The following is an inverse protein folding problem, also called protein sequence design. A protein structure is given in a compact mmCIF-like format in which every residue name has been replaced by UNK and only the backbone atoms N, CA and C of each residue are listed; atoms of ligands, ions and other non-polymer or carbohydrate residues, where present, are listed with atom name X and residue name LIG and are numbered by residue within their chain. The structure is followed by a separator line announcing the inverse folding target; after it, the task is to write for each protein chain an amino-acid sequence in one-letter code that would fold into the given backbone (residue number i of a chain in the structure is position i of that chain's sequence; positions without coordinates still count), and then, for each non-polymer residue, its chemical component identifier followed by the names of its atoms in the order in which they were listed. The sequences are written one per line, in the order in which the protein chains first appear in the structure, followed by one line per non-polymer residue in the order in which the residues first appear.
data_IF_961531212024
#
_entry.id   IF_961531212024
#
_cell.length_a   1.000
_cell.length_b   1.000
_cell.length_c   1.000
_cell.angle_alpha   90.00
_cell.angle_beta   90.00
_cell.angle_gamma   90.00
#
_symmetry.space_group_name_H-M   'P 1'
#
loop_
_entity.id
_entity.type
_entity.pdbx_description
1 polymer ?
#
# COMPACT_ATOMS: atom_id res chain seq x y z
N UNK A 1 3.62 -19.26 13.44
CA UNK A 1 3.33 -17.96 13.92
C UNK A 1 2.17 -17.66 13.01
N UNK A 2 1.02 -17.05 12.65
CA UNK A 2 0.06 -16.70 11.65
C UNK A 2 0.73 -15.31 11.36
N UNK A 3 0.07 -15.05 10.15
CA UNK A 3 0.13 -14.08 9.37
C UNK A 3 0.06 -12.72 10.11
N UNK A 4 -0.94 -12.42 11.01
CA UNK A 4 -1.62 -11.82 12.11
C UNK A 4 -0.85 -11.51 12.99
N UNK A 5 0.07 -12.51 13.59
CA UNK A 5 1.01 -12.64 14.60
C UNK A 5 1.99 -11.60 13.92
N UNK A 6 2.51 -11.86 12.73
CA UNK A 6 3.69 -11.20 12.22
C UNK A 6 3.54 -10.02 11.82
N UNK A 7 2.10 -9.35 11.59
CA UNK A 7 1.74 -8.13 11.39
C UNK A 7 1.72 -7.43 12.41
N UNK A 8 1.65 -7.84 14.04
CA UNK A 8 1.15 -7.39 15.11
C UNK A 8 2.63 -7.00 15.43
N UNK A 9 3.74 -8.25 15.44
CA UNK A 9 4.99 -7.58 15.73
C UNK A 9 5.34 -6.27 14.91
N UNK A 10 5.27 -6.64 13.61
CA UNK A 10 5.75 -4.99 12.83
C UNK A 10 4.94 -4.16 13.57
N UNK A 11 4.22 -4.09 13.83
CA UNK A 11 3.49 -2.80 14.87
C UNK A 11 4.26 -2.68 15.73
N UNK A 12 4.55 -3.96 16.49
CA UNK A 12 5.45 -3.35 17.84
C UNK A 12 6.37 -2.94 17.39
N UNK A 13 7.55 -3.37 16.84
CA UNK A 13 8.90 -3.16 16.22
C UNK A 13 9.37 -1.50 15.81
N UNK A 14 8.25 -0.39 16.06
CA UNK A 14 8.86 0.98 16.06
C UNK A 14 9.35 1.31 15.01
N UNK A 15 8.16 1.26 13.54
CA UNK A 15 9.54 1.93 12.65
C UNK A 15 9.63 3.47 12.44
N UNK A 16 10.25 3.92 12.67
CA UNK A 16 10.38 5.41 13.00
C UNK A 16 11.08 6.04 12.24
N UNK A 17 11.26 7.78 11.46
CA UNK A 17 11.58 8.36 11.03
C UNK A 17 12.09 9.74 11.58
N UNK A 18 13.31 10.17 11.20
CA UNK A 18 14.28 11.39 11.89
C UNK A 18 14.11 11.76 10.93
N UNK A 19 13.71 13.67 11.15
CA UNK A 19 13.93 14.59 10.31
C UNK A 19 14.53 15.75 11.29
N UNK A 20 15.84 16.34 10.79
CA UNK A 20 16.55 17.30 11.44
C UNK A 20 17.14 18.76 10.29
N UNK A 21 16.54 19.70 10.99
CA UNK A 21 16.66 20.85 10.01
C UNK A 21 17.51 21.74 10.38
N UNK A 22 18.09 22.42 9.65
CA UNK A 22 19.47 23.13 9.76
C UNK A 22 19.10 25.00 8.96
N UNK A 23 18.79 26.01 9.60
CA UNK A 23 18.46 26.67 8.47
C UNK A 23 19.89 27.59 7.99
N UNK A 24 19.98 28.38 7.29
CA UNK A 24 21.00 28.76 6.49
C UNK A 24 21.68 29.57 7.61
N UNK A 25 21.18 30.10 8.30
CA UNK A 25 22.18 30.83 9.28
C UNK A 25 22.75 30.14 10.64
N UNK A 26 22.51 29.22 10.58
CA UNK A 26 23.58 28.09 11.25
C UNK A 26 24.17 26.81 10.46
N UNK A 27 23.98 27.31 9.19
CA UNK A 27 24.76 26.59 8.37
C UNK A 27 26.17 27.31 8.18
N UNK A 28 27.50 26.43 7.84
CA UNK A 28 28.54 26.77 7.60
C UNK A 28 28.96 27.56 6.15
N UNK A 29 27.93 27.08 4.92
CA UNK A 29 27.40 27.16 3.76
C UNK A 29 27.20 27.98 3.47
N UNK A 30 25.87 28.69 4.30
CA UNK A 30 25.01 29.94 4.04
C UNK A 30 23.50 28.77 3.44
N UNK A 31 23.50 27.37 3.70
CA UNK A 31 22.45 26.75 2.91
C UNK A 31 21.67 26.42 4.11
N UNK A 32 20.45 25.89 3.94
CA UNK A 32 19.31 25.29 5.01
C UNK A 32 20.08 23.50 4.49
N UNK A 33 20.09 22.96 5.33
CA UNK A 33 20.75 21.48 5.58
C UNK A 33 19.37 21.09 6.11
N UNK A 34 19.43 19.62 5.52
CA UNK A 34 18.21 18.60 5.60
C UNK A 34 18.65 17.26 6.15
N UNK A 35 18.22 16.49 7.05
CA UNK A 35 18.42 15.12 6.97
C UNK A 35 17.34 14.64 7.11
N UNK A 36 16.99 13.89 5.83
CA UNK A 36 15.61 13.08 6.13
C UNK A 36 15.68 12.15 6.03
N UNK A 37 15.02 10.83 6.73
CA UNK A 37 15.26 9.63 6.58
C UNK A 37 14.26 8.64 7.53
N UNK A 38 13.06 8.02 6.39
CA UNK A 38 12.48 7.10 7.03
C UNK A 38 13.44 5.69 7.38
N UNK A 39 12.83 5.32 8.65
CA UNK A 39 13.76 3.73 9.18
C UNK A 39 13.01 2.82 8.70
N UNK A 40 13.63 2.20 7.55
CA UNK A 40 12.96 0.71 7.13
C UNK A 40 14.15 -0.02 7.23
N UNK A 41 12.92 -1.65 7.06
CA UNK A 41 14.37 -2.92 7.53
C UNK A 41 15.13 -2.64 6.30
N UNK A 42 16.48 -3.60 6.95
CA UNK A 42 17.24 -4.47 5.70
C UNK A 42 16.73 -5.50 5.27
N UNK A 43 16.72 -5.11 3.75
CA UNK A 43 16.23 -5.97 2.87
C UNK A 43 17.56 -6.17 1.36
N UNK A 44 17.01 -7.45 1.05
CA UNK A 44 17.87 -7.76 -0.15
C UNK A 44 17.14 -8.17 -1.63
N UNK A 45 16.72 -7.86 -2.32
CA UNK A 45 17.81 -6.46 -2.76
C UNK A 45 16.90 -5.73 -1.75
N UNK A 46 17.30 -4.17 -2.26
CA UNK A 46 17.36 -2.96 -1.60
C UNK A 46 15.98 -2.31 -1.46
N UNK A 47 15.21 -1.48 -0.76
CA UNK A 47 13.40 -1.33 -0.86
C UNK A 47 13.54 -0.18 -1.37
N UNK A 48 14.32 1.13 -1.40
CA UNK A 48 14.47 1.99 -2.09
C UNK A 48 15.55 1.86 -3.32
N UNK A 49 15.32 2.74 -4.30
CA UNK A 49 16.12 3.18 -5.48
C UNK A 49 15.78 4.88 -5.34
N UNK A 50 17.67 4.95 -6.14
CA UNK A 50 18.24 6.62 -6.06
C UNK A 50 17.18 6.80 -7.63
N UNK A 51 16.83 7.75 -7.65
CA UNK A 51 16.12 8.31 -9.06
C UNK A 51 16.34 9.79 -8.95
N UNK A 52 16.62 10.47 -10.32
CA UNK A 52 16.42 12.22 -10.67
C UNK A 52 15.39 12.04 -11.59
N UNK A 53 14.79 12.82 -11.96
CA UNK A 53 13.38 13.09 -12.86
C UNK A 53 14.04 14.91 -13.27
N UNK A 54 13.97 15.42 -14.73
CA UNK A 54 14.46 16.45 -14.82
C UNK A 54 13.65 16.57 -16.58
N UNK A 55 12.99 17.53 -16.04
CA UNK A 55 12.05 18.05 -17.74
C UNK A 55 11.01 19.33 -16.84
N UNK A 56 10.11 19.21 -18.40
CA UNK A 56 9.24 20.99 -18.70
C UNK A 56 8.96 20.44 -16.65
N UNK A 57 9.03 21.98 -16.09
CA UNK A 57 7.44 21.69 -14.70
C UNK A 57 8.32 20.43 -13.54
N UNK A 58 9.35 20.15 -13.74
CA UNK A 58 10.07 18.58 -12.75
C UNK A 58 11.66 19.02 -12.93
N UNK A 59 11.64 19.46 -11.24
CA UNK A 59 13.65 18.83 -11.22
C UNK A 59 13.14 18.16 -9.54
N UNK A 60 13.55 17.50 -9.83
CA UNK A 60 13.66 16.48 -8.72
C UNK A 60 14.70 15.18 -8.07
N UNK A 61 15.37 15.12 -7.15
CA UNK A 61 15.98 14.13 -7.06
C UNK A 61 15.76 13.33 -5.46
N UNK A 62 15.88 12.09 -5.72
CA UNK A 62 15.30 11.22 -4.40
C UNK A 62 15.52 10.02 -4.03
N UNK A 63 14.36 9.54 -3.65
CA UNK A 63 14.10 7.74 -3.82
C UNK A 63 12.79 7.51 -4.20
N UNK A 64 12.46 6.00 -4.27
CA UNK A 64 11.49 5.65 -4.16
C UNK A 64 11.48 4.24 -4.44
N UNK A 65 10.62 3.70 -4.04
CA UNK A 65 10.11 2.02 -4.01
C UNK A 65 10.20 1.61 -5.89
N UNK A 66 11.01 0.58 -6.00
CA UNK A 66 10.97 0.34 -7.48
C UNK A 66 9.53 -0.50 -7.87
N UNK A 67 9.42 0.02 -9.16
CA UNK A 67 8.17 -0.55 -9.73
C UNK A 67 6.57 -0.41 -8.83
N UNK A 68 6.57 1.02 -8.07
CA UNK A 68 5.53 1.47 -7.24
C UNK A 68 5.01 2.47 -7.69
N UNK A 69 5.75 3.33 -8.68
CA UNK A 69 5.48 4.52 -8.62
C UNK A 69 6.40 5.03 -9.46
N UNK A 70 6.56 6.20 -10.14
CA UNK A 70 7.04 7.29 -10.83
C UNK A 70 7.60 8.45 -10.39
N UNK A 71 7.36 8.78 -9.06
CA UNK A 71 7.51 9.70 -8.41
C UNK A 71 8.47 9.54 -7.49
N UNK A 72 9.40 10.47 -7.06
CA UNK A 72 10.56 11.02 -6.26
C UNK A 72 9.39 10.90 -4.70
N UNK A 73 9.60 9.68 -3.86
CA UNK A 73 8.67 9.35 -2.94
C UNK A 73 9.03 10.40 -1.42
N UNK A 74 10.47 10.38 -1.50
CA UNK A 74 11.22 11.31 -0.88
C UNK A 74 12.79 12.09 -1.04
N UNK A 75 12.74 12.96 -1.21
CA UNK A 75 13.90 13.73 -1.69
C UNK A 75 13.78 15.35 -2.02
N UNK A 76 14.16 15.58 -3.04
CA UNK A 76 14.71 17.20 -2.97
C UNK A 76 13.83 17.39 -3.97
N UNK A 77 13.03 19.12 -4.64
CA UNK A 77 13.53 19.63 -6.06
C UNK A 77 14.46 21.25 -5.67
N UNK A 78 13.97 22.47 -6.17
CA UNK A 78 14.89 23.41 -6.64
C UNK A 78 15.09 24.09 -5.11
N UNK A 79 13.64 23.92 -4.77
CA UNK A 79 13.52 24.94 -3.48
C UNK A 79 12.45 24.25 -2.43
N UNK A 80 12.59 23.12 -2.24
CA UNK A 80 11.93 22.41 -1.14
C UNK A 80 12.64 21.10 -1.25
N UNK A 81 12.12 20.42 -0.12
CA UNK A 81 12.51 18.68 -0.03
C UNK A 81 10.93 18.24 1.08
N UNK A 82 10.92 16.89 0.85
CA UNK A 82 10.13 16.17 1.55
C UNK A 82 10.47 14.96 1.49
N UNK A 83 9.98 14.52 3.06
CA UNK A 83 10.07 12.90 3.39
C UNK A 83 8.81 12.11 3.64
N UNK A 84 8.79 10.90 3.65
CA UNK A 84 8.08 10.51 3.93
C UNK A 84 8.25 9.55 5.55
N UNK A 85 6.99 9.31 6.47
CA UNK A 85 6.93 8.47 7.69
C UNK A 85 5.83 7.60 7.75
N UNK A 86 6.20 6.32 8.68
CA UNK A 86 5.31 5.21 9.27
C UNK A 86 4.49 6.28 9.85
N UNK A 87 3.00 6.76 9.54
CA UNK A 87 2.59 7.44 10.89
C UNK A 87 1.54 6.62 11.85
N UNK A 88 1.40 4.92 11.30
CA UNK A 88 0.36 4.14 12.19
C UNK A 88 -0.48 4.67 11.85
N UNK A 89 -1.30 5.69 11.08
CA UNK A 89 -2.66 6.26 10.64
C UNK A 89 -3.88 4.33 10.19
N UNK A 90 -4.79 4.39 11.27
CA UNK A 90 -5.60 3.93 10.99
C UNK A 90 -6.34 4.30 10.09
N UNK A 91 -6.23 3.85 8.77
CA UNK A 91 -6.62 4.40 7.37
C UNK A 91 -7.36 2.96 6.49
N UNK A 92 -7.23 1.75 6.93
CA UNK A 92 -7.67 0.78 6.60
C UNK A 92 -8.87 -0.02 7.59
N UNK A 93 -9.80 -0.15 7.18
CA UNK A 93 -10.89 -0.86 7.78
C UNK A 93 -11.35 -2.20 7.80
N UNK A 94 -11.62 -3.00 8.32
CA UNK A 94 -12.12 -4.10 7.88
C UNK A 94 -13.31 -4.20 8.31
N UNK A 95 -14.36 -4.88 7.18
CA UNK A 95 -16.06 -4.80 7.80
C UNK A 95 -16.46 -6.17 7.83
N UNK A 96 -16.94 -7.19 8.51
CA UNK A 96 -17.53 -8.16 8.81
C UNK A 96 -19.18 -8.40 7.94
N UNK A 97 -19.68 -8.21 6.71
CA UNK A 97 -20.54 -7.59 6.02
C UNK A 97 -21.40 -9.34 5.93
N UNK A 98 -22.65 -9.20 6.75
CA UNK A 98 -23.76 -10.36 7.05
C UNK A 98 -23.79 -10.98 5.86
N UNK A 99 -24.17 -11.98 5.41
CA UNK A 99 -24.72 -12.87 4.53
C UNK A 99 -25.71 -12.64 4.77
N UNK A 100 -26.70 -12.59 3.76
CA UNK A 100 -28.46 -13.09 3.61
C UNK A 100 -28.41 -13.97 1.87
N UNK A 101 -29.81 -14.02 2.18
CA UNK A 101 -30.89 -14.53 1.12
C UNK A 101 -30.14 -15.95 0.59
N UNK A 102 -29.62 -16.66 1.27
CA UNK A 102 -28.90 -18.16 0.87
C UNK A 102 -27.71 -18.15 0.29
N UNK A 103 -27.13 -16.43 -0.23
CA UNK A 103 -26.02 -16.70 -1.01
C UNK A 103 -24.84 -15.96 -0.83
N UNK A 104 -23.62 -16.59 -1.09
CA UNK A 104 -22.43 -15.99 -0.56
C UNK A 104 -22.08 -14.45 -1.35
N UNK A 105 -22.75 -14.21 -2.26
CA UNK A 105 -22.92 -12.93 -2.86
C UNK A 105 -24.04 -12.05 -2.81
N UNK A 106 -24.89 -12.18 -1.42
CA UNK A 106 -25.58 -11.27 -1.02
C UNK A 106 -25.21 -10.76 0.63
N UNK A 107 -25.17 -9.70 0.87
CA UNK A 107 -25.44 -8.85 1.88
C UNK A 107 -26.44 -8.24 2.90
N UNK A 108 -26.46 -8.33 4.20
CA UNK A 108 -27.48 -7.14 4.53
C UNK A 108 -27.08 -5.70 4.52
N UNK A 109 -27.27 -5.08 4.17
CA UNK A 109 -27.31 -3.21 4.42
C UNK A 109 -28.48 -2.45 4.37
N UNK A 110 -28.41 -1.90 5.59
CA UNK A 110 -29.35 -1.02 5.94
C UNK A 110 -30.66 -1.67 5.99
N UNK A 111 -30.52 -2.77 6.62
CA UNK A 111 -31.65 -3.92 6.53
C UNK A 111 -32.45 -4.44 5.48
N UNK A 112 -31.60 -4.28 4.56
CA UNK A 112 -32.07 -5.46 2.95
C UNK A 112 -31.20 -5.91 2.96
N UNK A 113 -31.05 -7.09 1.80
CA UNK A 113 -30.37 -8.00 1.25
C UNK A 113 -29.80 -7.09 -0.30
N UNK A 114 -28.57 -7.46 -0.18
CA UNK A 114 -27.97 -6.60 -1.43
C UNK A 114 -26.96 -7.58 -2.12
N UNK A 115 -27.39 -7.44 -3.45
CA UNK A 115 -26.31 -8.15 -4.28
C UNK A 115 -25.16 -7.59 -4.36
N UNK A 116 -23.47 -8.59 -4.04
CA UNK A 116 -22.39 -8.15 -4.35
C UNK A 116 -22.42 -7.57 -5.91
N UNK A 117 -21.54 -6.31 -6.19
CA UNK A 117 -21.43 -6.26 -7.76
C UNK A 117 -19.97 -7.39 -7.65
N UNK A 118 -20.01 -8.22 -9.39
CA UNK A 118 -18.69 -9.12 -9.32
C UNK A 118 -18.14 -8.37 -10.56
N UNK A 119 -16.67 -8.03 -10.13
CA UNK A 119 -15.84 -7.52 -11.16
C UNK A 119 -15.08 -8.58 -12.10
N UNK A 120 -15.04 -8.91 -13.17
CA UNK A 120 -14.43 -10.12 -13.61
C UNK A 120 -13.10 -9.11 -14.47
N UNK A 121 -11.77 -9.70 -14.39
CA UNK A 121 -11.15 -9.19 -15.12
C UNK A 121 -9.91 -10.51 -16.05
N UNK A 122 -9.90 -10.62 -16.85
CA UNK A 122 -8.79 -11.51 -17.79
C UNK A 122 -7.86 -10.84 -18.48
N UNK A 123 -6.55 -11.62 -17.48
CA UNK A 123 -5.25 -11.47 -17.39
C UNK A 123 -4.20 -12.63 -18.89
N UNK A 124 -3.54 -11.64 -19.17
CA UNK A 124 -2.10 -12.65 -20.08
C UNK A 124 -1.42 -12.28 -19.80
N UNK A 125 -0.30 -13.31 -19.91
CA UNK A 125 0.82 -12.87 -20.32
C UNK A 125 1.94 -13.66 -20.75
N UNK A 126 3.01 -13.34 -21.49
CA UNK A 126 4.11 -13.79 -22.48
C UNK A 126 5.04 -14.43 -21.81
N UNK A 127 5.75 -15.51 -22.10
CA UNK A 127 6.81 -16.28 -21.25
C UNK A 127 8.00 -15.17 -21.30
N UNK A 128 8.05 -15.47 -19.45
CA UNK A 128 9.22 -14.49 -19.43
C UNK A 128 10.31 -15.58 -18.78
N UNK A 129 11.90 -15.35 -19.53
CA UNK A 129 13.09 -16.26 -19.72
C UNK A 129 14.02 -15.78 -18.88
N UNK A 130 13.45 -14.57 -17.60
CA UNK A 130 14.05 -14.71 -16.77
C UNK A 130 14.01 -15.09 -15.23
N UNK A 131 12.24 -15.70 -15.08
CA UNK A 131 12.11 -16.53 -14.22
C UNK A 131 11.51 -18.27 -14.93
N UNK A 132 11.86 -18.11 -15.82
CA UNK A 132 10.95 -19.51 -16.72
C UNK A 132 9.64 -19.15 -16.64
N UNK A 133 8.51 -18.00 -16.59
CA UNK A 133 7.70 -18.23 -16.64
C UNK A 133 7.24 -18.89 -17.43
N UNK A 134 6.46 -19.38 -18.23
CA UNK A 134 5.36 -20.25 -19.57
C UNK A 134 4.60 -18.92 -19.48
N UNK A 135 4.15 -18.68 -21.10
CA UNK A 135 2.73 -17.94 -21.45
C UNK A 135 1.73 -18.39 -20.62
N UNK A 136 0.94 -17.62 -19.98
CA UNK A 136 -0.45 -18.00 -19.65
C UNK A 136 -1.34 -16.74 -19.77
N UNK A 137 -2.80 -17.43 -18.53
CA UNK A 137 -3.89 -16.39 -18.86
C UNK A 137 -4.27 -16.56 -17.61
N UNK A 138 -4.72 -16.01 -16.70
CA UNK A 138 -5.92 -16.40 -15.74
C UNK A 138 -6.94 -15.14 -15.72
N UNK A 139 -8.44 -15.91 -15.50
CA UNK A 139 -9.67 -15.07 -15.12
C UNK A 139 -9.70 -14.55 -13.56
N UNK A 140 -9.24 -13.57 -13.59
CA UNK A 140 -9.99 -13.10 -12.14
C UNK A 140 -11.16 -12.69 -12.01
N UNK A 141 -11.85 -13.18 -10.73
CA UNK A 141 -13.17 -12.73 -10.57
C UNK A 141 -13.27 -12.04 -8.83
N UNK A 142 -13.55 -10.73 -8.58
CA UNK A 142 -13.67 -10.37 -7.22
C UNK A 142 -15.25 -9.83 -6.82
N UNK A 143 -15.49 -9.95 -5.54
CA UNK A 143 -16.84 -9.03 -5.40
C UNK A 143 -16.52 -8.23 -4.48
N UNK A 144 -17.21 -6.94 -4.75
CA UNK A 144 -17.42 -5.72 -3.72
C UNK A 144 -18.51 -5.30 -3.44
N UNK A 145 -18.84 -4.87 -2.02
CA UNK A 145 -19.70 -4.43 -1.30
C UNK A 145 -19.83 -2.79 -1.42
N UNK A 146 -20.63 -2.29 -0.85
CA UNK A 146 -20.43 -0.71 -0.50
C UNK A 146 -19.61 -0.42 0.37
N UNK A 147 -18.20 -1.32 0.96
CA UNK A 147 -17.49 -0.94 1.82
C UNK A 147 -16.08 -1.11 1.22
N UNK A 148 -16.04 -2.28 0.17
CA UNK A 148 -14.73 -2.40 -0.54
C UNK A 148 -15.11 -3.82 -1.14
N UNK A 149 -13.46 -4.03 -1.19
CA UNK A 149 -13.53 -5.64 -1.83
C UNK A 149 -13.60 -6.98 -1.04
N UNK A 150 -14.75 -7.43 -1.57
CA UNK A 150 -14.57 -8.73 -0.23
C UNK A 150 -12.97 -9.47 -0.43
N UNK A 151 -12.46 -10.03 0.71
CA UNK A 151 -10.90 -10.56 0.50
C UNK A 151 -11.29 -12.01 1.44
N UNK A 152 -12.30 -12.52 2.03
CA UNK A 152 -12.71 -13.70 2.34
C UNK A 152 -14.07 -13.79 3.12
N UNK A 153 -14.30 -15.18 3.09
CA UNK A 153 -15.53 -15.40 4.01
C UNK A 153 -15.14 -16.51 5.09
N UNK A 154 -16.24 -16.10 6.35
CA UNK A 154 -15.90 -16.56 7.56
C UNK A 154 -17.09 -16.32 8.30
N UNK A 155 -17.30 -16.67 9.72
CA UNK A 155 -18.41 -16.97 10.35
C UNK A 155 -18.17 -16.16 11.62
N UNK A 156 -18.81 -15.35 12.17
CA UNK A 156 -19.40 -14.46 13.18
C UNK A 156 -20.43 -14.46 14.14
N UNK A 157 -20.42 -14.99 15.73
CA UNK A 157 -21.69 -15.19 16.45
C UNK A 157 -22.42 -16.12 15.57
N UNK A 158 -22.35 -17.01 14.58
CA UNK A 158 -23.02 -18.04 14.10
C UNK A 158 -23.80 -17.53 13.12
N UNK A 159 -23.51 -16.35 12.44
CA UNK A 159 -23.81 -15.74 11.25
C UNK A 159 -22.62 -15.76 10.40
N UNK A 160 -22.97 -16.27 9.14
CA UNK A 160 -22.03 -16.03 7.91
C UNK A 160 -21.56 -14.92 7.36
N UNK A 161 -20.44 -14.50 7.27
CA UNK A 161 -19.86 -13.05 6.69
C UNK A 161 -18.93 -13.06 5.33
N UNK A 162 -18.81 -11.87 5.10
CA UNK A 162 -18.00 -11.65 4.24
C UNK A 162 -17.07 -10.65 4.61
N UNK A 163 -15.91 -10.69 5.20
CA UNK A 163 -14.77 -9.92 5.29
C UNK A 163 -14.40 -8.81 3.91
N UNK A 164 -14.34 -7.76 4.24
CA UNK A 164 -14.23 -7.06 3.32
C UNK A 164 -13.58 -5.51 3.71
N UNK A 165 -12.50 -5.37 2.69
CA UNK A 165 -11.61 -4.27 3.21
C UNK A 165 -11.60 -2.74 2.49
N UNK A 166 -11.76 -1.67 3.20
CA UNK A 166 -11.90 -0.07 2.92
C UNK A 166 -10.80 0.51 3.01
#
# INVERSE_FOLDING_TARGET
MSVGDAIQQEQLDGHHSNWELLTADHSTNGHPLGVLGPQVGYYLPQVLMELELHGPGIDARGAAFPGVSMYVQLGRGTDYAWSATSAGSDNVDTFAEVLCGGSKHTYMYKGKCRKMEKLVRNESWKPNAADSTPKGSAKLTVYRTVHGLVTHYGTVGGKKVAYVTA
#
